data_IF_202139148410
#
_entry.id   IF_202139148410
#
_cell.length_a   1.000
_cell.length_b   1.000
_cell.length_c   1.000
_cell.angle_alpha   90.00
_cell.angle_beta   90.00
_cell.angle_gamma   90.00
#
_symmetry.space_group_name_H-M   'P 1'
#
loop_
_entity.id
_entity.type
_entity.pdbx_description
1 polymer ?
#
# COMPACT_ATOMS: atom_id res chain seq x y z
N UNK A 1 -10.90 -27.28 14.41
CA UNK A 1 -9.41 -26.00 15.15
C UNK A 1 -9.60 -24.66 14.88
N UNK A 2 -9.99 -23.66 15.68
CA UNK A 2 -9.88 -22.47 15.96
C UNK A 2 -7.77 -22.40 16.18
N UNK A 3 -7.42 -22.53 14.90
CA UNK A 3 -5.67 -22.31 14.74
C UNK A 3 -5.49 -20.60 15.47
N UNK A 4 -4.62 -20.84 16.45
CA UNK A 4 -4.13 -19.56 16.67
C UNK A 4 -3.03 -18.57 15.69
N UNK A 5 -4.42 -18.27 14.84
CA UNK A 5 -3.52 -16.86 14.38
C UNK A 5 -3.72 -15.66 13.97
N UNK A 6 -2.67 -14.75 13.63
CA UNK A 6 -2.92 -13.84 13.73
C UNK A 6 -2.32 -12.83 12.34
N UNK A 7 -2.89 -11.57 11.87
CA UNK A 7 -2.86 -11.28 10.37
C UNK A 7 -2.79 -9.91 10.67
N UNK A 8 -1.65 -9.89 9.75
CA UNK A 8 -1.12 -8.04 9.83
C UNK A 8 -1.12 -8.00 7.75
N UNK A 9 -1.10 -6.61 7.50
CA UNK A 9 -0.94 -6.05 6.30
C UNK A 9 0.46 -5.08 6.40
N UNK A 10 1.51 -5.34 5.95
CA UNK A 10 2.06 -4.76 6.18
C UNK A 10 2.78 -3.41 4.76
N UNK A 11 2.43 -2.38 5.30
CA UNK A 11 3.08 -0.66 4.32
C UNK A 11 4.32 -0.46 4.56
N UNK A 12 5.07 -0.16 3.48
CA UNK A 12 6.44 1.07 3.70
C UNK A 12 5.73 1.95 3.06
N UNK A 13 5.44 3.08 4.32
CA UNK A 13 5.55 4.18 3.78
C UNK A 13 6.34 5.46 3.33
N UNK A 14 6.89 5.53 4.24
CA UNK A 14 8.02 6.56 3.52
C UNK A 14 9.56 6.39 4.82
N UNK A 15 9.12 5.05 4.78
CA UNK A 15 10.42 4.59 5.46
C UNK A 15 11.68 4.87 4.41
N UNK A 16 12.97 5.11 4.84
CA UNK A 16 14.29 5.49 3.89
C UNK A 16 14.81 4.47 3.11
N UNK A 17 14.33 4.75 2.23
CA UNK A 17 14.80 3.49 0.39
C UNK A 17 15.54 4.40 -0.04
N UNK A 18 16.11 3.60 -0.89
CA UNK A 18 17.63 4.14 -2.07
C UNK A 18 16.28 5.08 -3.00
N UNK A 19 14.78 4.59 -3.03
CA UNK A 19 14.05 5.50 -3.97
C UNK A 19 14.29 7.09 -4.05
N UNK A 20 14.61 7.68 -5.07
CA UNK A 20 14.77 8.87 -5.49
C UNK A 20 13.37 9.44 -6.14
N UNK A 21 12.51 10.27 -5.91
CA UNK A 21 10.97 10.39 -6.55
C UNK A 21 11.81 11.57 -7.76
N UNK A 22 11.17 11.27 -8.72
CA UNK A 22 11.61 11.93 -10.29
C UNK A 22 11.85 13.50 -10.43
N UNK A 23 11.52 14.11 -9.33
CA UNK A 23 11.79 15.62 -9.47
C UNK A 23 12.29 16.38 -8.11
N UNK A 24 13.07 14.75 -7.61
CA UNK A 24 14.07 15.19 -6.36
C UNK A 24 15.08 15.98 -6.74
N UNK A 25 15.36 17.55 -5.86
CA UNK A 25 16.64 18.11 -6.27
C UNK A 25 17.63 17.67 -5.90
N UNK A 26 18.03 16.55 -5.32
CA UNK A 26 19.18 15.61 -4.56
C UNK A 26 19.60 16.58 -3.22
N UNK A 27 19.21 17.65 -2.33
CA UNK A 27 19.05 17.72 -1.24
C UNK A 27 18.11 17.41 0.06
N UNK A 28 19.26 16.30 0.83
CA UNK A 28 18.38 16.14 2.20
C UNK A 28 17.69 14.63 1.23
N UNK A 29 16.91 14.07 2.67
CA UNK A 29 16.30 12.42 2.57
C UNK A 29 14.69 13.10 1.73
N UNK A 30 14.34 12.51 0.33
CA UNK A 30 13.38 12.49 -0.58
C UNK A 30 12.22 11.86 0.45
N UNK A 31 12.21 10.98 1.03
CA UNK A 31 11.05 10.04 1.78
C UNK A 31 11.08 11.12 3.08
N UNK A 32 11.27 11.80 3.08
CA UNK A 32 11.04 13.21 4.53
C UNK A 32 10.62 14.15 3.41
N UNK A 33 10.49 14.71 1.97
CA UNK A 33 10.57 15.63 1.73
C UNK A 33 9.03 15.96 2.07
N UNK A 34 8.57 17.50 2.13
CA UNK A 34 7.07 17.57 2.13
C UNK A 34 6.52 17.71 1.01
N UNK A 35 6.47 18.26 -0.07
CA UNK A 35 5.82 17.72 -1.46
C UNK A 35 5.85 16.28 -1.49
N UNK A 36 6.54 15.61 -1.65
CA UNK A 36 6.36 13.84 -1.43
C UNK A 36 5.62 13.65 -0.49
N UNK A 37 5.50 14.08 0.44
CA UNK A 37 4.48 13.48 1.65
C UNK A 37 3.41 13.76 1.25
N UNK A 38 2.88 14.97 0.89
CA UNK A 38 1.67 15.93 0.45
C UNK A 38 1.11 14.78 -0.61
N UNK A 39 1.69 14.39 -1.77
CA UNK A 39 1.50 13.46 -2.85
C UNK A 39 0.89 11.91 -2.26
N UNK A 40 2.42 11.30 -1.58
CA UNK A 40 2.01 9.94 -1.06
C UNK A 40 1.02 10.34 0.14
N UNK A 41 -0.02 10.63 0.69
CA UNK A 41 -1.06 10.94 1.35
C UNK A 41 -1.92 10.74 0.68
N UNK A 42 -2.71 11.87 -0.12
CA UNK A 42 -3.36 11.91 -1.47
C UNK A 42 -3.66 10.67 -2.19
N UNK A 43 -2.46 10.01 -2.21
CA UNK A 43 -2.77 8.60 -3.04
C UNK A 43 -3.13 7.61 -1.65
N UNK A 44 -2.34 7.39 -0.95
CA UNK A 44 -2.79 6.28 -0.05
C UNK A 44 -4.42 6.81 0.72
N UNK A 45 -4.80 7.54 0.99
CA UNK A 45 -5.75 8.33 1.30
C UNK A 45 -7.15 8.16 0.45
N UNK A 46 -6.75 7.87 -0.87
CA UNK A 46 -7.57 7.81 -2.54
C UNK A 46 -7.86 6.29 -2.23
N UNK A 47 -6.91 5.86 -2.63
CA UNK A 47 -6.82 4.51 -3.00
C UNK A 47 -6.37 3.09 -2.06
N UNK A 48 -5.16 3.29 -1.25
CA UNK A 48 -5.10 2.26 -0.45
C UNK A 48 -6.11 2.37 0.94
N UNK A 49 -6.03 3.29 1.86
CA UNK A 49 -7.10 3.37 3.01
C UNK A 49 -8.54 2.24 2.75
N UNK A 50 -9.30 3.58 1.45
CA UNK A 50 -10.33 2.82 0.97
C UNK A 50 -10.71 1.51 0.93
N UNK A 51 -9.32 0.78 0.22
CA UNK A 51 -9.30 -0.72 0.39
C UNK A 51 -8.77 -1.66 1.53
N UNK A 52 -8.20 -1.12 2.64
CA UNK A 52 -8.56 -1.72 3.76
C UNK A 52 -10.15 -1.27 4.30
N UNK A 53 -10.27 -0.19 4.28
CA UNK A 53 -11.75 -0.31 5.11
C UNK A 53 -12.73 -0.98 4.37
N UNK A 54 -12.34 -1.38 3.23
CA UNK A 54 -13.50 -2.17 2.22
C UNK A 54 -13.37 -3.43 2.50
N UNK A 55 -12.30 -4.24 3.52
CA UNK A 55 -12.20 -5.85 3.43
C UNK A 55 -13.31 -6.18 4.55
N UNK A 56 -14.16 -7.50 3.88
CA UNK A 56 -15.13 -8.03 4.17
C UNK A 56 -14.80 -8.48 5.46
N UNK A 57 -13.32 -9.15 5.88
CA UNK A 57 -12.99 -9.79 6.93
C UNK A 57 -12.02 -8.48 7.74
N UNK A 58 -12.48 -8.13 8.75
CA UNK A 58 -11.71 -6.51 9.59
C UNK A 58 -10.72 -7.54 11.01
N UNK A 59 -10.76 -8.74 10.83
CA UNK A 59 -9.55 -9.60 12.26
C UNK A 59 -8.21 -9.36 11.12
N UNK A 60 -7.84 -8.06 11.17
CA UNK A 60 -6.36 -8.14 11.08
C UNK A 60 -5.62 -6.53 11.35
N UNK A 61 -4.38 -6.43 11.94
CA UNK A 61 -4.14 -5.00 11.74
C UNK A 61 -3.09 -4.77 10.78
N UNK A 62 -3.16 -3.31 10.44
CA UNK A 62 -2.36 -2.29 9.38
C UNK A 62 -1.11 -2.01 10.40
N UNK A 63 0.15 -2.83 9.58
CA UNK A 63 1.30 -1.87 10.39
C UNK A 63 1.68 -0.69 8.90
N UNK A 64 1.91 0.17 9.42
CA UNK A 64 2.50 0.74 8.61
C UNK A 64 3.43 1.61 9.12
N UNK A 65 4.97 1.27 8.20
CA UNK A 65 5.92 1.93 8.17
C UNK A 65 6.48 2.84 7.86
N UNK A 66 7.23 4.05 9.13
CA UNK A 66 7.08 5.36 8.54
C UNK A 66 8.92 5.32 9.26
N UNK A 67 9.70 6.47 7.89
CA UNK A 67 10.78 6.96 8.71
C UNK A 67 10.48 7.27 10.68
N UNK A 68 11.31 7.28 11.00
CA UNK A 68 11.62 7.67 12.72
C UNK A 68 11.71 9.21 12.94
N UNK A 69 12.20 9.93 11.87
CA UNK A 69 12.21 11.38 11.91
C UNK A 69 11.18 12.23 11.16
N UNK A 70 9.93 11.55 10.81
CA UNK A 70 8.47 11.66 10.18
C UNK A 70 7.93 12.59 11.66
N UNK A 71 7.36 13.27 10.93
CA UNK A 71 6.46 14.65 12.34
C UNK A 71 5.18 13.51 12.41
N UNK A 72 5.02 13.53 14.34
CA UNK A 72 4.26 12.88 14.80
C UNK A 72 2.70 13.07 14.30
N UNK A 73 2.29 14.29 14.25
CA UNK A 73 1.17 14.94 13.12
C UNK A 73 0.72 14.45 11.94
N UNK A 74 1.53 14.28 11.00
CA UNK A 74 1.77 13.42 10.06
C UNK A 74 1.38 11.61 9.88
N UNK A 75 2.10 11.42 10.98
CA UNK A 75 1.93 10.00 10.89
C UNK A 75 0.16 10.06 11.54
N UNK A 76 0.13 10.76 12.23
CA UNK A 76 -1.37 10.43 13.06
C UNK A 76 -2.24 10.76 12.03
N UNK A 77 -1.99 11.67 11.05
CA UNK A 77 -2.85 12.15 9.83
C UNK A 77 -2.82 10.55 8.76
N UNK A 78 -2.09 10.01 8.56
CA UNK A 78 -1.81 9.00 8.17
C UNK A 78 -2.65 7.93 8.04
N UNK A 79 -2.70 7.27 9.81
CA UNK A 79 -3.24 6.20 10.20
C UNK A 79 -4.56 6.89 10.46
N UNK A 80 -4.91 7.64 10.42
CA UNK A 80 -6.60 8.44 10.39
C UNK A 80 -7.17 8.11 9.09
N UNK A 81 -6.23 8.18 8.21
CA UNK A 81 -7.04 8.15 6.91
C UNK A 81 -8.24 6.65 6.28
N UNK A 82 -7.71 5.51 7.56
CA UNK A 82 -8.11 4.13 7.18
C UNK A 82 -9.16 3.75 8.43
N UNK A 83 -10.17 3.97 8.36
CA UNK A 83 -11.77 3.54 9.26
C UNK A 83 -12.42 2.40 9.71
N UNK A 84 -12.13 2.11 10.90
CA UNK A 84 -12.66 0.72 11.05
C UNK A 84 -11.65 -0.05 11.30
N UNK A 85 -10.19 -0.56 10.90
CA UNK A 85 -9.75 -1.29 11.18
C UNK A 85 -8.31 -1.01 11.93
N UNK A 86 -7.39 -2.02 13.17
CA UNK A 86 -6.75 -1.22 14.00
C UNK A 86 -5.41 -1.14 12.97
N UNK A 87 -4.78 0.05 12.94
CA UNK A 87 -3.92 0.59 12.24
C UNK A 87 -2.84 1.01 13.22
N UNK A 88 -0.99 0.34 12.68
CA UNK A 88 -0.28 1.09 13.97
C UNK A 88 0.99 1.41 13.42
N UNK A 89 1.31 2.52 13.49
CA UNK A 89 2.73 2.84 13.35
C UNK A 89 3.66 2.04 14.11
N UNK A 90 4.94 2.12 12.86
CA UNK A 90 6.06 1.18 12.97
C UNK A 90 7.02 2.12 12.46
N UNK A 91 7.76 2.31 12.99
CA UNK A 91 8.85 3.58 13.15
C UNK A 91 10.27 2.80 12.63
N UNK A 92 10.80 3.46 11.72
CA UNK A 92 12.04 2.59 11.26
C UNK A 92 13.27 3.96 10.86
N UNK A 93 14.36 3.38 11.56
CA UNK A 93 15.56 4.16 11.61
C UNK A 93 16.34 4.51 10.47
N UNK A 94 16.86 5.67 10.11
CA UNK A 94 17.46 5.89 8.81
C UNK A 94 18.82 4.35 8.48
N UNK A 95 18.70 4.20 7.42
CA UNK A 95 19.44 2.57 7.12
C UNK A 95 19.13 1.63 8.19
N UNK A 96 18.47 1.28 8.80
CA UNK A 96 17.73 0.17 9.34
C UNK A 96 17.28 -0.74 8.38
N UNK A 97 17.08 -1.83 8.90
CA UNK A 97 15.86 -3.06 8.44
C UNK A 97 14.41 -2.69 8.63
N UNK A 98 13.84 -2.37 7.55
CA UNK A 98 12.22 -2.58 7.99
C UNK A 98 11.54 -3.94 8.35
N UNK A 99 12.13 -4.79 7.51
CA UNK A 99 11.88 -6.09 8.01
C UNK A 99 11.95 -5.97 9.67
N UNK A 100 13.35 -5.90 10.18
CA UNK A 100 13.47 -6.23 10.92
C UNK A 100 12.41 -5.51 12.16
N UNK A 101 12.45 -4.09 12.01
CA UNK A 101 11.06 -3.33 12.85
C UNK A 101 9.68 -4.41 12.40
N UNK A 102 9.23 -4.44 11.72
CA UNK A 102 7.68 -5.10 11.08
C UNK A 102 7.92 -6.63 12.30
N UNK A 103 9.06 -7.31 12.30
CA UNK A 103 8.99 -8.16 13.27
C UNK A 103 9.28 -8.27 14.77
N UNK A 104 10.22 -6.91 15.40
CA UNK A 104 9.93 -6.88 16.14
C UNK A 104 8.63 -6.62 16.96
N UNK A 105 7.87 -5.36 16.23
CA UNK A 105 6.57 -5.24 15.88
C UNK A 105 5.96 -6.44 16.34
N UNK A 106 4.98 -6.94 15.92
CA UNK A 106 5.03 -8.47 15.24
C UNK A 106 5.16 -9.07 16.98
N UNK A 107 6.48 -9.74 17.16
CA UNK A 107 6.57 -10.26 18.25
C UNK A 107 6.30 -9.37 19.87
N UNK A 108 5.96 -8.71 19.68
CA UNK A 108 5.77 -7.35 20.84
C UNK A 108 4.21 -7.34 21.06
N UNK A 109 3.12 -7.46 19.64
CA UNK A 109 2.12 -7.44 19.87
C UNK A 109 0.86 -8.82 19.71
N UNK A 110 1.96 -9.72 19.55
CA UNK A 110 0.94 -11.10 19.79
C UNK A 110 1.54 -12.65 20.26
N UNK A 111 0.84 -13.10 21.24
CA UNK A 111 1.63 -14.43 21.34
C UNK A 111 0.75 -15.35 20.59
N UNK A 112 -0.20 -15.08 19.60
CA UNK A 112 -0.86 -15.85 18.38
C UNK A 112 0.49 -17.13 18.29
N UNK A 113 0.44 -18.59 17.71
CA UNK A 113 1.48 -19.57 17.32
C UNK A 113 1.78 -19.17 15.78
N UNK A 114 0.75 -18.31 14.99
CA UNK A 114 0.92 -18.13 13.77
C UNK A 114 0.90 -17.10 13.55
N UNK A 115 2.06 -16.79 12.70
CA UNK A 115 1.41 -14.87 11.79
C UNK A 115 1.28 -14.94 10.51
N UNK A 116 0.76 -14.47 10.21
CA UNK A 116 0.68 -13.80 8.36
C UNK A 116 0.94 -12.84 8.23
N UNK A 117 1.75 -12.08 7.16
CA UNK A 117 2.29 -10.58 6.76
C UNK A 117 1.71 -10.65 5.71
N UNK A 118 0.92 -9.80 4.99
CA UNK A 118 0.53 -9.07 3.61
C UNK A 118 1.53 -8.04 3.36
N UNK A 119 2.27 -8.27 2.31
CA UNK A 119 2.87 -7.26 1.30
C UNK A 119 1.23 -6.11 0.72
N UNK A 120 2.01 -4.74 0.96
CA UNK A 120 0.91 -3.82 0.48
C UNK A 120 1.39 -2.58 0.30
N UNK A 121 1.52 -1.88 -1.03
CA UNK A 121 2.44 -0.83 -1.40
C UNK A 121 1.36 0.54 -1.03
N UNK A 122 1.67 1.76 0.08
CA UNK A 122 0.82 2.93 0.03
C UNK A 122 0.05 3.43 -0.81
N UNK A 123 0.27 3.20 -2.48
CA UNK A 123 -0.57 3.36 -3.61
C UNK A 123 -1.74 2.91 -4.00
N UNK A 124 -1.47 1.25 -3.54
CA UNK A 124 -1.90 0.19 -4.57
C UNK A 124 -3.22 -0.15 -3.24
N UNK A 125 -4.20 -1.40 -4.07
CA UNK A 125 -5.07 -1.71 -3.63
C UNK A 125 -5.46 -2.70 -3.54
N UNK A 126 -6.38 -3.31 -2.33
CA UNK A 126 -6.35 -4.89 -2.47
C UNK A 126 -7.84 -5.16 -2.51
N UNK A 127 -8.22 -6.36 -3.37
CA UNK A 127 -9.74 -6.42 -3.26
C UNK A 127 -10.64 -7.14 -1.84
N UNK A 128 -11.93 -6.44 -2.01
CA UNK A 128 -12.62 -6.66 -0.90
C UNK A 128 -12.47 -7.92 -0.07
N UNK A 129 -12.50 -9.14 -0.77
CA UNK A 129 -12.17 -9.94 -0.31
C UNK A 129 -10.79 -11.03 0.19
N UNK A 130 -9.80 -9.75 -0.28
CA UNK A 130 -8.44 -10.34 -0.02
C UNK A 130 -7.91 -11.05 1.11
N UNK A 131 -8.31 -10.33 2.28
CA UNK A 131 -7.81 -10.87 3.65
C UNK A 131 -8.59 -12.07 4.02
N UNK A 132 -10.04 -12.45 3.48
CA UNK A 132 -11.01 -13.69 3.49
C UNK A 132 -9.92 -14.96 3.05
N UNK A 133 -9.79 -14.46 1.92
CA UNK A 133 -9.04 -15.54 1.63
C UNK A 133 -7.76 -15.68 2.05
N UNK A 134 -6.69 -14.72 2.50
CA UNK A 134 -5.72 -15.06 2.93
C UNK A 134 -5.73 -15.45 4.12
N UNK A 135 -6.97 -15.73 5.60
CA UNK A 135 -7.18 -15.88 6.46
C UNK A 135 -7.89 -17.60 5.86
N UNK A 136 -8.58 -18.10 4.80
CA UNK A 136 -8.86 -19.48 4.40
C UNK A 136 -6.98 -20.10 4.14
N UNK A 137 -6.49 -19.75 2.92
CA UNK A 137 -4.90 -20.29 2.25
C UNK A 137 -4.70 -20.82 3.50
N UNK A 138 -4.30 -19.53 5.17
CA UNK A 138 -3.37 -19.68 5.98
C UNK A 138 -3.62 -20.72 7.40
N UNK A 139 -4.60 -20.88 7.58
CA UNK A 139 -5.63 -21.67 8.06
C UNK A 139 -5.44 -23.00 7.75
N UNK A 140 -6.07 -23.26 6.49
CA UNK A 140 -6.05 -24.67 6.00
C UNK A 140 -4.10 -25.39 5.55
N UNK A 141 -3.33 -24.51 5.35
CA UNK A 141 -1.99 -24.97 5.35
C UNK A 141 -1.38 -25.16 7.03
N UNK A 142 -1.93 -24.18 7.83
CA UNK A 142 -1.66 -24.45 9.00
C UNK A 142 -2.11 -25.84 9.90
N UNK A 143 -3.35 -26.09 9.14
CA UNK A 143 -3.73 -27.52 9.58
C UNK A 143 -3.03 -28.61 9.17
N UNK A 144 -2.74 -28.54 8.06
CA UNK A 144 -2.15 -29.52 7.12
C UNK A 144 -0.71 -29.98 7.75
N UNK A 145 0.03 -28.51 8.42
CA UNK A 145 0.91 -28.79 8.94
C UNK A 145 2.34 -28.06 8.24
N UNK A 146 2.00 -27.74 7.46
CA UNK A 146 2.69 -27.58 6.16
C UNK A 146 3.98 -26.13 6.73
N UNK A 147 3.39 -25.03 7.23
CA UNK A 147 3.85 -23.84 8.60
C UNK A 147 4.84 -24.24 9.38
N UNK A 148 4.28 -25.60 9.77
CA UNK A 148 5.31 -26.23 10.94
C UNK A 148 6.67 -26.21 10.50
N UNK A 149 6.86 -27.02 9.29
CA UNK A 149 8.42 -27.19 8.85
C UNK A 149 8.96 -26.16 8.31
N UNK A 150 8.34 -24.95 7.41
CA UNK A 150 8.83 -23.87 7.25
C UNK A 150 7.74 -23.30 6.96
N UNK A 151 8.26 -21.55 6.73
CA UNK A 151 7.13 -20.74 6.20
C UNK A 151 6.98 -20.68 4.65
N UNK A 152 5.56 -20.36 4.82
CA UNK A 152 4.74 -20.87 3.08
C UNK A 152 4.56 -19.26 2.53
N UNK A 153 4.72 -19.44 1.65
CA UNK A 153 4.12 -18.01 0.70
C UNK A 153 2.57 -18.12 0.48
N UNK A 154 1.92 -17.29 0.07
CA UNK A 154 0.49 -17.26 -0.20
C UNK A 154 0.87 -16.44 -1.88
N UNK A 155 0.75 -16.55 -2.76
CA UNK A 155 0.93 -16.04 -4.44
C UNK A 155 -0.56 -15.51 -4.58
N UNK A 156 -1.09 -14.52 -5.15
CA UNK A 156 -1.82 -14.24 -5.56
C UNK A 156 -1.76 -13.53 -7.00
N UNK A 157 -2.36 -14.51 -8.12
CA UNK A 157 -1.42 -14.38 -9.24
C UNK A 157 -2.58 -13.27 -10.18
N UNK A 158 -3.48 -13.20 -10.19
CA UNK A 158 -4.49 -12.62 -10.77
C UNK A 158 -4.59 -11.04 -10.07
N UNK A 159 -4.30 -10.16 -10.86
CA UNK A 159 -4.56 -8.54 -10.63
C UNK A 159 -5.36 -7.81 -11.69
N UNK A 160 -5.01 -6.22 -11.38
CA UNK A 160 -5.63 -5.77 -12.36
C UNK A 160 -4.80 -4.37 -11.71
N UNK A 161 -4.56 -3.29 -13.04
CA UNK A 161 -4.14 -2.23 -13.36
C UNK A 161 -5.35 -0.84 -13.14
N UNK A 162 -5.32 0.00 -12.20
CA UNK A 162 -5.79 1.45 -12.40
C UNK A 162 -5.35 2.55 -12.83
N UNK A 163 -5.31 3.21 -14.50
CA UNK A 163 -4.67 3.99 -14.60
C UNK A 163 -5.43 5.60 -13.86
N UNK A 164 -5.01 5.99 -13.01
CA UNK A 164 -5.66 7.74 -12.59
C UNK A 164 -5.82 8.44 -13.83
N UNK A 165 -4.98 8.84 -14.34
CA UNK A 165 -5.19 9.79 -15.66
C UNK A 165 -6.61 9.68 -16.47
N UNK A 166 -7.02 8.40 -16.98
CA UNK A 166 -8.14 8.50 -17.88
C UNK A 166 -8.96 7.08 -17.44
N UNK A 167 -9.07 6.71 -15.94
CA UNK A 167 -10.28 6.26 -15.68
C UNK A 167 -10.06 4.77 -15.91
N UNK A 168 -9.20 4.17 -16.41
CA UNK A 168 -9.54 2.97 -17.21
C UNK A 168 -8.85 1.68 -16.46
N UNK A 169 -9.16 0.61 -16.48
CA UNK A 169 -8.61 -0.89 -15.99
C UNK A 169 -7.83 -1.58 -17.26
N UNK A 170 -6.93 -2.02 -16.78
CA UNK A 170 -6.53 -3.75 -17.31
C UNK A 170 -6.33 -4.62 -16.38
N UNK A 171 -6.81 -5.95 -17.19
CA UNK A 171 -5.78 -6.98 -16.17
C UNK A 171 -4.33 -7.52 -16.30
N UNK A 172 -3.96 -7.66 -14.99
CA UNK A 172 -3.09 -8.02 -14.80
C UNK A 172 -2.75 -9.19 -13.86
N UNK A 173 -1.24 -10.00 -14.62
CA UNK A 173 -1.01 -11.32 -14.45
C UNK A 173 0.05 -11.12 -13.45
N UNK A 174 0.16 -11.35 -12.56
CA UNK A 174 2.10 -11.38 -11.75
C UNK A 174 2.14 -12.81 -10.88
N UNK A 175 2.39 -14.00 -11.48
CA UNK A 175 2.66 -15.43 -10.88
C UNK A 175 2.84 -15.81 -9.94
N UNK A 176 3.96 -14.83 -9.67
CA UNK A 176 4.69 -14.72 -7.45
C UNK A 176 3.52 -13.76 -6.69
N UNK A 177 2.83 -13.58 -7.57
CA UNK A 177 1.93 -11.94 -6.79
C UNK A 177 2.79 -10.80 -6.64
N UNK A 178 2.10 -9.13 -7.02
CA UNK A 178 2.36 -7.98 -6.93
C UNK A 178 2.28 -8.06 -4.94
N UNK A 179 1.40 -8.52 -4.46
CA UNK A 179 0.93 -8.39 -3.04
C UNK A 179 0.84 -9.89 -1.91
N UNK A 180 2.20 -10.44 -2.25
CA UNK A 180 1.60 -11.88 -1.55
C UNK A 180 1.80 -12.04 -0.07
N UNK A 181 1.52 -12.85 0.66
CA UNK A 181 1.22 -12.90 2.28
C UNK A 181 2.46 -13.80 2.70
N UNK A 182 3.29 -13.87 3.21
CA UNK A 182 4.17 -14.79 4.47
C UNK A 182 3.28 -15.33 5.54
N UNK A 183 2.96 -16.72 5.83
CA UNK A 183 2.49 -17.33 6.50
C UNK A 183 3.45 -18.18 7.46
N UNK A 184 3.96 -17.73 8.80
CA UNK A 184 5.21 -18.73 9.45
C UNK A 184 4.85 -18.79 10.98
N UNK A 185 5.19 -19.80 11.73
CA UNK A 185 5.23 -19.60 13.16
C UNK A 185 6.09 -18.33 13.78
N UNK A 186 5.22 -17.82 14.86
CA UNK A 186 5.83 -16.61 15.14
C UNK A 186 7.28 -17.11 16.00
N UNK A 187 8.62 -16.52 15.93
CA UNK A 187 9.74 -16.78 16.26
C UNK A 187 10.35 -15.12 16.46
N UNK A 188 11.81 -15.65 17.96
CA UNK A 188 12.34 -14.18 17.34
C UNK A 188 13.44 -14.24 15.95
N UNK A 189 13.64 -14.94 15.54
CA UNK A 189 13.62 -15.25 13.45
C UNK A 189 12.79 -15.15 13.24
N UNK A 190 11.79 -15.25 13.18
CA UNK A 190 10.58 -14.74 12.15
C UNK A 190 11.50 -14.08 10.49
N UNK A 191 10.26 -14.66 9.34
CA UNK A 191 11.35 -13.99 8.26
C UNK A 191 10.87 -12.89 7.80
N UNK A 192 9.45 -12.69 7.71
CA UNK A 192 8.58 -11.38 7.64
C UNK A 192 8.51 -11.49 6.41
N UNK A 193 7.44 -10.82 5.46
CA UNK A 193 6.88 -10.63 4.04
C UNK A 193 7.63 -9.68 3.13
N UNK A 194 8.45 -9.69 4.12
CA UNK A 194 9.49 -8.40 3.37
C UNK A 194 10.99 -8.25 3.37
N UNK A 195 11.52 -9.95 3.90
CA UNK A 195 12.94 -10.70 4.06
C UNK A 195 13.22 -10.76 2.58
N UNK A 196 12.65 -10.48 1.10
CA UNK A 196 13.12 -10.73 -0.03
C UNK A 196 12.18 -10.14 -0.83
N UNK A 197 12.57 -9.78 -1.73
CA UNK A 197 11.65 -8.85 -3.37
C UNK A 197 10.49 -9.88 -3.38
N UNK A 198 9.44 -9.26 -3.81
CA UNK A 198 7.60 -9.72 -3.97
C UNK A 198 8.28 -11.12 -5.24
N UNK A 199 9.10 -11.07 -6.04
CA UNK A 199 9.17 -11.77 -7.15
C UNK A 199 10.31 -13.26 -6.76
N UNK A 200 11.00 -12.71 -5.80
CA UNK A 200 11.76 -14.08 -5.25
C UNK A 200 11.46 -14.61 -4.19
N UNK A 201 10.39 -14.08 -3.75
CA UNK A 201 9.73 -14.80 -2.30
C UNK A 201 9.27 -16.17 -2.85
N UNK A 202 8.29 -16.68 -4.20
CA UNK A 202 7.93 -17.97 -4.28
C UNK A 202 9.43 -19.14 -4.94
N UNK A 203 10.72 -18.41 -4.89
CA UNK A 203 12.17 -19.11 -5.04
C UNK A 203 12.88 -19.55 -3.72
N UNK A 204 12.09 -18.71 -2.85
CA UNK A 204 12.63 -18.66 -1.49
C UNK A 204 11.88 -19.74 -0.39
N UNK A 205 10.30 -19.53 -0.92
CA UNK A 205 9.33 -20.96 0.41
C UNK A 205 8.57 -21.29 -0.46
N UNK A 206 7.74 -22.36 0.36
CA UNK A 206 7.07 -23.60 -0.11
C UNK A 206 5.39 -22.24 -0.58
N UNK A 207 5.21 -22.25 -1.97
CA UNK A 207 4.05 -21.36 -2.28
C UNK A 207 3.05 -22.38 -2.72
N UNK A 208 1.85 -21.48 -2.08
CA UNK A 208 0.57 -21.78 -2.55
C UNK A 208 0.18 -20.60 -3.64
N UNK A 209 -0.24 -21.40 -4.87
CA UNK A 209 -1.11 -20.29 -5.42
C UNK A 209 -2.63 -20.01 -4.89
N UNK A 210 -3.15 -18.89 -4.97
CA UNK A 210 -4.49 -18.76 -4.31
C UNK A 210 -5.45 -18.66 -5.64
N UNK A 211 -6.06 -20.06 -5.88
CA UNK A 211 -6.55 -19.44 -6.86
C UNK A 211 -7.98 -19.04 -7.11
N UNK A 212 -8.15 -17.96 -8.09
CA UNK A 212 -8.98 -17.30 -8.17
C UNK A 212 -9.36 -16.67 -10.05
N UNK A 213 -10.46 -16.43 -10.36
CA UNK A 213 -10.57 -15.88 -11.63
C UNK A 213 -10.91 -14.44 -11.50
N UNK A 214 -10.45 -13.64 -10.53
CA UNK A 214 -11.03 -12.28 -9.95
C UNK A 214 -9.41 -11.97 -9.79
N UNK A 215 -9.24 -10.43 -9.86
CA UNK A 215 -8.18 -10.13 -9.60
C UNK A 215 -8.27 -9.57 -7.98
N UNK A 216 -7.03 -9.52 -7.36
CA UNK A 216 -7.08 -9.77 -6.44
C UNK A 216 -6.33 -8.66 -5.69
N UNK A 217 -5.68 -7.78 -6.42
CA UNK A 217 -5.24 -6.46 -6.35
C UNK A 217 -4.96 -5.67 -7.34
N UNK A 218 -5.12 -4.04 -6.75
CA UNK A 218 -5.20 -3.17 -7.90
C UNK A 218 -3.66 -2.37 -7.85
N UNK A 219 -3.13 -2.04 -9.03
CA UNK A 219 -1.48 -0.90 -8.96
C UNK A 219 -2.22 0.07 -9.74
N UNK A 220 -2.01 0.59 -9.15
CA UNK A 220 -2.54 2.60 -8.97
C UNK A 220 -1.75 3.11 -10.16
N UNK A 221 -1.60 3.40 -11.11
CA UNK A 221 -0.96 3.90 -11.94
C UNK A 221 -1.09 5.60 -12.19
N UNK A 222 -0.09 6.34 -11.83
CA UNK A 222 0.25 7.87 -11.51
C UNK A 222 1.28 8.61 -12.14
N UNK A 223 1.39 9.25 -12.49
CA UNK A 223 2.37 10.57 -13.04
C UNK A 223 3.68 10.17 -12.14
N UNK A 224 3.48 9.80 -10.94
CA UNK A 224 5.10 9.92 -10.07
C UNK A 224 5.38 8.25 -9.87
N UNK A 225 4.77 7.41 -10.82
CA UNK A 225 5.11 6.03 -10.77
C UNK A 225 6.22 6.04 -11.93
N UNK A 226 7.64 5.98 -11.87
CA UNK A 226 8.30 5.92 -13.36
C UNK A 226 8.51 4.77 -13.56
N UNK A 227 8.02 3.77 -12.76
CA UNK A 227 8.26 2.01 -13.34
C UNK A 227 6.74 1.65 -14.06
N UNK A 228 5.72 2.08 -13.72
CA UNK A 228 4.44 1.44 -14.15
C UNK A 228 3.71 2.38 -15.71
N UNK A 229 4.44 1.78 -16.55
CA UNK A 229 3.46 2.08 -17.72
C UNK A 229 2.12 0.91 -17.82
N UNK A 230 0.85 1.55 -18.03
CA UNK A 230 -0.30 0.98 -18.39
C UNK A 230 -0.03 -0.76 -19.12
N UNK A 231 0.31 -1.82 -18.21
CA UNK A 231 0.39 -3.14 -18.85
C UNK A 231 -0.63 -4.04 -18.88
N UNK A 232 -1.46 -4.64 -19.33
CA UNK A 232 -2.12 -5.33 -19.85
C UNK A 232 -3.32 -5.28 -20.67
N UNK A 233 -4.68 -6.12 -20.42
CA UNK A 233 -5.59 -6.33 -21.79
C UNK A 233 -6.77 -5.39 -21.17
N UNK A 234 -7.39 -4.05 -21.74
CA UNK A 234 -8.18 -3.15 -20.81
C UNK A 234 -9.42 -4.45 -20.62
N UNK A 235 -10.36 -3.85 -19.63
CA UNK A 235 -11.46 -4.38 -19.34
C UNK A 235 -12.42 -3.71 -19.41
N UNK A 236 -13.55 -3.63 -19.72
CA UNK A 236 -14.83 -2.61 -19.34
C UNK A 236 -15.18 -2.80 -17.91
N UNK A 237 -15.52 -3.74 -17.25
CA UNK A 237 -15.84 -4.53 -15.64
C UNK A 237 -14.56 -4.69 -15.10
N UNK A 238 -14.48 -3.96 -14.14
CA UNK A 238 -12.53 -4.29 -13.64
C UNK A 238 -13.48 -5.50 -12.17
N UNK A 239 -12.77 -6.21 -11.87
CA UNK A 239 -13.39 -6.87 -10.34
C UNK A 239 -13.78 -5.97 -9.42
N UNK A 240 -13.19 -4.99 -9.47
CA UNK A 240 -13.64 -4.40 -8.15
C UNK A 240 -13.29 -2.75 -8.48
N UNK A 241 -13.42 -2.06 -8.13
CA UNK A 241 -13.14 0.10 -7.95
C UNK A 241 -12.22 -0.02 -6.85
N UNK A 242 -11.30 1.26 -7.13
CA UNK A 242 -10.69 1.84 -6.27
C UNK A 242 -10.73 3.04 -6.39
N UNK A 243 -10.92 3.92 -5.40
CA UNK A 243 -11.13 5.04 -4.86
C UNK A 243 -11.91 5.12 -3.83
N UNK A 244 -11.66 6.17 -2.80
CA UNK A 244 -13.10 6.61 -1.91
C UNK A 244 -14.55 6.71 -2.48
N UNK A 245 -15.04 6.21 -2.00
CA UNK A 245 -16.93 6.47 -2.63
C UNK A 245 -17.09 7.84 -2.61
N UNK A 246 -17.70 8.35 -3.88
CA UNK A 246 -18.14 9.46 -3.58
C UNK A 246 -16.80 10.93 -4.37
N UNK A 247 -15.68 10.00 -4.39
CA UNK A 247 -14.33 10.94 -4.57
C UNK A 247 -14.14 10.88 -6.44
N UNK A 248 -15.20 11.43 -7.10
CA UNK A 248 -14.85 11.74 -8.40
C UNK A 248 -13.30 12.46 -8.61
N UNK A 249 -12.70 12.05 -9.50
CA UNK A 249 -11.45 12.72 -10.24
C UNK A 249 -12.26 13.65 -11.42
N UNK A 250 -12.61 14.73 -10.59
CA UNK A 250 -12.53 15.80 -11.96
C UNK A 250 -11.10 15.16 -13.05
N UNK A 251 -11.64 15.02 -14.03
CA UNK A 251 -10.78 14.82 -15.39
C UNK A 251 -10.36 15.94 -15.85
N UNK A 252 -9.15 15.76 -15.59
CA UNK A 252 -8.29 16.74 -16.26
C UNK A 252 -8.43 16.15 -17.65
N UNK A 253 -9.52 16.87 -18.74
CA UNK A 253 -9.01 16.81 -19.67
C UNK A 253 -7.36 17.04 -20.31
N UNK A 254 -6.96 16.05 -20.98
CA UNK A 254 -5.53 16.20 -21.25
C UNK A 254 -5.13 17.83 -22.26
N UNK A 255 -4.78 18.80 -21.51
CA UNK A 255 -5.21 20.34 -22.22
C UNK A 255 -4.38 19.95 -24.07
N UNK A 256 -4.76 19.76 -24.72
CA UNK A 256 -4.66 19.72 -26.20
C UNK A 256 -3.32 21.38 -26.75
N UNK A 257 -2.25 20.95 -26.54
CA UNK A 257 -1.14 22.06 -26.84
C UNK A 257 -1.94 22.63 -27.68
N UNK A 258 -3.11 23.66 -27.84
CA UNK A 258 -2.69 24.84 -29.00
C UNK A 258 -2.09 25.93 -28.45
N UNK A 259 -1.12 26.35 -29.97
CA UNK A 259 -0.46 27.18 -29.94
C UNK A 259 -0.28 28.86 -29.05
N UNK A 260 0.21 29.01 -28.45
CA UNK A 260 -0.09 30.14 -27.61
C UNK A 260 -0.23 31.74 -28.40
N UNK A 261 -1.37 32.04 -27.94
CA UNK A 261 -1.24 33.95 -27.34
C UNK A 261 -1.30 34.21 -26.04
N UNK A 262 -0.48 35.06 -26.34
CA UNK A 262 -0.36 35.92 -24.68
C UNK A 262 -1.69 37.00 -24.31
N UNK A 263 -1.99 36.54 -23.10
CA UNK A 263 -2.68 36.96 -22.36
C UNK A 263 -2.43 37.21 -20.71
N UNK A 264 -1.88 38.62 -19.99
CA UNK A 264 -1.98 38.59 -18.57
C UNK A 264 -2.87 38.34 -17.97
N UNK A 265 -1.95 38.32 -16.56
CA UNK A 265 -3.05 37.13 -15.60
C UNK A 265 -3.82 38.44 -14.72
N UNK A 266 -4.85 37.93 -14.69
CA UNK A 266 -5.63 38.51 -13.36
C UNK A 266 -5.68 37.50 -12.63
N UNK A 267 -5.16 37.90 -11.45
CA UNK A 267 -4.95 37.11 -9.86
C UNK A 267 -6.51 37.29 -9.41
N UNK A 268 -6.42 35.75 -9.07
CA UNK A 268 -7.43 35.49 -7.47
C UNK A 268 -6.87 33.87 -7.80
N UNK A 269 -5.76 33.90 -6.90
CA UNK A 269 -5.00 32.65 -6.63
C UNK A 269 -5.92 32.05 -5.38
N UNK A 270 -6.62 31.04 -5.82
CA UNK A 270 -7.67 29.87 -4.65
C UNK A 270 -6.45 28.95 -5.35
N UNK A 271 -5.30 28.85 -3.69
CA UNK A 271 -4.31 28.18 -3.77
C UNK A 271 -5.03 26.43 -4.29
N UNK A 272 -4.69 25.65 -4.92
CA UNK A 272 -4.55 23.96 -5.15
C UNK A 272 -4.80 23.47 -3.59
N UNK A 273 -5.52 22.82 -3.26
CA UNK A 273 -5.62 22.10 -2.25
C UNK A 273 -4.06 21.52 -1.45
N UNK A 274 -3.75 20.83 -2.62
CA UNK A 274 -2.09 20.63 -2.49
C UNK A 274 -1.26 21.52 -2.11
N UNK A 275 -1.27 22.60 -2.51
CA UNK A 275 -0.65 23.85 -2.22
C UNK A 275 -1.11 23.94 -0.58
N UNK A 276 -2.67 24.44 -0.21
CA UNK A 276 -3.04 24.56 1.08
C UNK A 276 -2.71 23.66 2.00
N UNK A 277 -2.39 22.31 1.66
CA UNK A 277 -2.42 20.92 3.07
C UNK A 277 -0.64 20.79 2.82
N UNK A 278 0.26 21.41 1.66
CA UNK A 278 1.54 21.86 2.26
C UNK A 278 1.72 22.43 2.96
N UNK A 279 1.12 23.87 2.97
CA UNK A 279 1.48 25.18 3.62
C UNK A 279 1.09 24.36 5.57
N UNK A 280 -0.24 23.50 5.68
CA UNK A 280 -0.37 23.55 7.03
C UNK A 280 0.74 22.41 7.15
N UNK A 281 1.41 21.50 6.15
CA UNK A 281 2.19 20.11 7.39
C UNK A 281 3.77 21.51 7.37
N UNK A 282 3.98 21.98 6.32
CA UNK A 282 5.00 22.80 6.99
C UNK A 282 5.13 23.48 8.23
N UNK A 283 3.64 23.89 8.49
CA UNK A 283 3.27 24.68 9.88
C UNK A 283 3.23 23.80 11.00
N UNK A 284 3.28 22.16 10.93
CA UNK A 284 2.96 20.96 11.97
C UNK A 284 1.67 20.94 11.98
N UNK A 285 0.50 21.71 11.31
CA UNK A 285 -0.51 22.01 11.62
C UNK A 285 -1.86 20.27 10.77
N UNK A 286 -3.06 20.15 11.42
CA UNK A 286 -3.26 19.01 10.64
C UNK A 286 -3.86 19.48 9.22
N UNK A 287 -3.86 18.52 8.44
CA UNK A 287 -4.18 18.03 6.91
C UNK A 287 -5.48 18.33 6.76
N UNK A 288 -6.34 19.05 5.82
CA UNK A 288 -7.38 18.82 5.16
C UNK A 288 -7.80 17.57 4.79
N UNK A 289 -7.86 16.62 4.83
CA UNK A 289 -8.51 15.07 3.70
C UNK A 289 -9.53 15.39 3.24
N UNK A 290 -10.41 14.35 2.57
CA UNK A 290 -11.46 14.12 1.49
C UNK A 290 -12.24 13.76 2.83
N UNK A 291 -13.30 14.19 3.13
CA UNK A 291 -14.24 13.36 3.66
C UNK A 291 -15.47 12.73 2.60
#
# INVERSE_FOLDING_TARGET
MNSDLKKYVAIRYNTATGFMPSQWNGKGRANLDPVWLVERLALFDTYCAPSLDGQSLKDFTVLVGFDSETHENYIRTVCDCAIGIDVRPVLVDAGADYNVAFNAFVQSDTDAEFVSLTRLDSDDALAPSFMERVDFYARWEIAKGEVNQQPLYIAFPHGQNFDAATNRYTQHEYPTSAFGTLVEKRSPSMNGVYCDEHTKMAMRFNTVGAASKEAQWCIVIHDNNAANVLRGKPVAEPAFTVGRPGAETETRAAARKEPAQKQMPQTSAKASRNAGNFIRFLLGRPMVLRK
#
